data_IF_900579836120
#
_entry.id   IF_900579836120
#
_cell.length_a   1.000
_cell.length_b   1.000
_cell.length_c   1.000
_cell.angle_alpha   90.00
_cell.angle_beta   90.00
_cell.angle_gamma   90.00
#
_symmetry.space_group_name_H-M   'P 1'
#
loop_
_entity.id
_entity.type
_entity.pdbx_description
1 polymer ?
#
# COMPACT_ATOMS: atom_id res chain seq x y z
N UNK A 1 -35.25 -8.72 -33.31
CA UNK A 1 -34.87 -7.89 -32.35
C UNK A 1 -34.10 -6.69 -32.27
N UNK A 2 -34.20 -5.39 -32.78
CA UNK A 2 -33.29 -4.32 -32.92
C UNK A 2 -32.70 -3.71 -32.03
N UNK A 3 -31.39 -4.09 -31.57
CA UNK A 3 -30.69 -3.03 -30.78
C UNK A 3 -30.66 -2.15 -31.24
N UNK A 4 -30.45 -1.17 -30.88
CA UNK A 4 -30.55 0.61 -31.20
C UNK A 4 -29.73 1.21 -29.95
N UNK A 5 -29.11 2.10 -30.18
CA UNK A 5 -28.64 2.73 -29.16
C UNK A 5 -27.27 2.89 -28.47
N UNK A 6 -25.91 2.30 -29.13
CA UNK A 6 -24.93 3.36 -28.56
C UNK A 6 -24.70 4.32 -29.30
N UNK A 7 -25.53 5.80 -28.27
CA UNK A 7 -25.19 6.82 -29.87
C UNK A 7 -23.50 7.07 -29.18
N UNK A 8 -23.37 6.95 -30.45
CA UNK A 8 -21.64 7.24 -31.05
C UNK A 8 -22.04 8.74 -30.89
N UNK A 9 -21.61 9.42 -30.13
CA UNK A 9 -21.66 11.12 -29.93
C UNK A 9 -20.28 11.00 -31.21
N UNK A 10 -21.15 11.07 -32.71
CA UNK A 10 -20.74 11.72 -33.94
C UNK A 10 -21.03 13.47 -33.50
N UNK A 11 -19.55 13.99 -33.42
CA UNK A 11 -19.51 15.68 -33.26
C UNK A 11 -20.49 15.80 -34.67
N UNK A 12 -21.82 16.88 -34.10
CA UNK A 12 -22.43 17.67 -34.93
C UNK A 12 -22.03 18.34 -35.51
N UNK A 13 -21.20 17.97 -37.00
CA UNK A 13 -20.70 19.22 -38.20
C UNK A 13 -21.13 20.44 -38.29
N UNK A 14 -21.79 21.22 -36.81
CA UNK A 14 -22.52 22.00 -36.93
C UNK A 14 -21.66 23.27 -35.45
N UNK A 15 -20.96 22.53 -34.39
CA UNK A 15 -20.33 22.68 -33.50
C UNK A 15 -19.32 23.72 -33.96
N UNK A 16 -19.28 24.96 -33.32
CA UNK A 16 -18.45 26.05 -33.66
C UNK A 16 -16.69 26.00 -33.44
N UNK A 17 -15.61 26.14 -34.28
CA UNK A 17 -14.26 26.20 -33.78
C UNK A 17 -14.28 26.95 -32.46
N UNK A 18 -15.06 27.69 -32.47
CA UNK A 18 -14.99 28.53 -30.93
C UNK A 18 -15.61 27.71 -29.65
N UNK A 19 -16.42 27.15 -29.66
CA UNK A 19 -17.08 26.15 -28.73
C UNK A 19 -16.51 25.20 -28.50
N UNK A 20 -15.15 24.85 -29.37
CA UNK A 20 -14.20 23.29 -29.19
C UNK A 20 -13.17 24.06 -28.21
N UNK A 21 -13.00 25.00 -28.67
CA UNK A 21 -11.58 25.84 -28.14
C UNK A 21 -12.05 26.63 -26.70
N UNK A 22 -12.88 27.15 -26.53
CA UNK A 22 -13.38 27.32 -25.18
C UNK A 22 -13.62 25.74 -24.21
N UNK A 23 -14.15 24.55 -24.79
CA UNK A 23 -14.20 23.50 -23.76
C UNK A 23 -13.01 23.15 -24.01
N UNK A 24 -12.17 23.21 -24.50
CA UNK A 24 -10.60 22.82 -24.66
C UNK A 24 -9.62 23.83 -23.74
N UNK A 25 -10.27 24.82 -23.45
CA UNK A 25 -9.53 25.93 -22.56
C UNK A 25 -9.54 25.67 -21.09
N UNK A 26 -11.27 25.15 -20.42
CA UNK A 26 -11.43 24.27 -19.28
C UNK A 26 -10.97 23.37 -19.04
N UNK A 27 -10.37 22.13 -19.80
CA UNK A 27 -10.11 21.03 -19.83
C UNK A 27 -8.78 21.21 -19.56
N UNK A 28 -7.92 21.96 -20.36
CA UNK A 28 -6.66 22.13 -20.26
C UNK A 28 -6.17 22.78 -18.23
N UNK A 29 -7.06 23.87 -18.49
CA UNK A 29 -7.28 24.70 -16.72
C UNK A 29 -6.74 23.68 -15.92
N UNK A 30 -8.01 22.72 -16.13
CA UNK A 30 -8.60 21.60 -14.79
C UNK A 30 -7.18 20.77 -14.93
N UNK A 31 -6.85 20.11 -16.31
CA UNK A 31 -5.41 19.29 -16.59
C UNK A 31 -4.54 19.81 -15.32
N UNK A 32 -4.14 20.86 -15.45
CA UNK A 32 -3.20 22.01 -15.16
C UNK A 32 -3.40 22.37 -13.29
N UNK A 33 -4.48 23.06 -13.34
CA UNK A 33 -4.87 23.14 -11.98
C UNK A 33 -4.90 21.81 -10.73
N UNK A 34 -5.87 21.07 -11.35
CA UNK A 34 -5.68 19.75 -10.86
C UNK A 34 -4.14 18.90 -10.78
N UNK A 35 -3.36 19.22 -11.52
CA UNK A 35 -2.03 18.61 -11.34
C UNK A 35 -2.73 17.28 -11.96
N UNK A 36 -3.91 17.09 -12.95
CA UNK A 36 -4.14 15.84 -13.39
C UNK A 36 -3.44 14.22 -13.67
N UNK A 37 -2.23 15.04 -14.87
CA UNK A 37 -1.72 13.56 -15.34
C UNK A 37 -0.32 13.07 -13.71
N UNK A 38 0.08 14.10 -12.71
CA UNK A 38 0.39 13.31 -11.48
C UNK A 38 -0.87 12.65 -10.87
N UNK A 39 -1.95 13.16 -10.44
CA UNK A 39 -2.83 12.39 -9.76
C UNK A 39 -3.11 10.90 -10.64
N UNK A 40 -3.64 11.24 -11.91
CA UNK A 40 -3.35 9.88 -12.53
C UNK A 40 -2.45 8.44 -12.64
N UNK A 41 -1.44 8.92 -12.35
CA UNK A 41 -0.05 8.24 -12.17
C UNK A 41 0.14 7.62 -10.71
N UNK A 42 -0.72 8.48 -9.72
CA UNK A 42 -0.53 8.17 -8.12
C UNK A 42 -1.81 7.02 -8.51
N UNK A 43 -3.43 7.21 -8.51
CA UNK A 43 -4.50 6.38 -8.78
C UNK A 43 -4.21 4.90 -9.13
N UNK A 44 -2.80 4.66 -10.44
CA UNK A 44 -2.37 3.40 -10.27
C UNK A 44 -1.59 3.26 -9.31
N UNK A 45 -0.86 4.03 -8.73
CA UNK A 45 0.51 3.11 -7.80
C UNK A 45 -1.25 2.86 -6.27
N UNK A 46 -1.94 3.56 -5.86
CA UNK A 46 -3.10 3.28 -4.94
C UNK A 46 -3.78 2.12 -5.07
N UNK A 47 -4.30 1.86 -6.24
CA UNK A 47 -4.77 0.45 -6.76
C UNK A 47 -3.87 -0.29 -6.81
N UNK A 48 -2.99 -0.34 -7.12
CA UNK A 48 -2.22 -1.51 -6.91
C UNK A 48 -1.44 -1.88 -5.38
N UNK A 49 -1.28 -0.74 -4.77
CA UNK A 49 -0.93 -0.73 -3.24
C UNK A 49 -2.45 -1.04 -2.20
N UNK A 50 -3.63 -0.36 -2.37
CA UNK A 50 -4.58 -0.15 -1.67
C UNK A 50 -5.10 -1.33 -1.78
N UNK A 51 -5.80 -1.68 -3.50
CA UNK A 51 -6.78 -2.57 -4.33
C UNK A 51 -7.78 -1.14 -4.60
N UNK A 52 -7.98 -0.07 -4.26
CA UNK A 52 -8.87 0.51 -4.47
C UNK A 52 -8.42 2.57 -4.55
N UNK A 53 -8.78 3.20 -4.90
CA UNK A 53 -8.89 4.90 -4.46
C UNK A 53 -10.20 5.51 -4.48
N UNK A 54 -10.11 6.64 -3.27
CA UNK A 54 -11.10 7.75 -3.80
C UNK A 54 -10.74 9.05 -3.89
N UNK A 55 -11.27 9.32 -4.82
CA UNK A 55 -11.31 10.89 -5.47
C UNK A 55 -12.25 11.70 -4.98
N UNK A 56 -12.32 12.68 -3.79
CA UNK A 56 -13.30 13.98 -3.57
C UNK A 56 -13.03 15.02 -4.70
N UNK A 57 -14.18 15.19 -5.02
CA UNK A 57 -15.05 16.29 -5.76
C UNK A 57 -15.29 17.20 -4.45
N UNK A 58 -14.88 18.35 -4.68
CA UNK A 58 -15.30 19.88 -4.15
C UNK A 58 -15.92 20.71 -4.93
N UNK A 59 -16.60 20.96 -5.52
CA UNK A 59 -17.50 22.04 -6.67
C UNK A 59 -17.36 23.11 -5.80
N UNK A 60 -16.61 24.23 -6.49
CA UNK A 60 -16.45 25.44 -6.00
C UNK A 60 -17.18 26.41 -6.31
N UNK A 61 -18.18 27.24 -6.04
CA UNK A 61 -19.04 29.03 -6.54
C UNK A 61 -18.60 29.28 -7.61
N UNK A 62 -17.25 28.96 -7.68
CA UNK A 62 -16.41 29.96 -8.97
C UNK A 62 -16.09 28.98 -10.35
N UNK A 63 -17.63 27.81 -10.19
CA UNK A 63 -17.65 26.78 -11.34
C UNK A 63 -16.20 25.93 -11.52
N UNK A 64 -15.40 25.83 -10.40
CA UNK A 64 -14.19 25.23 -10.60
C UNK A 64 -14.57 23.42 -9.40
N UNK A 65 -13.88 22.79 -10.07
CA UNK A 65 -13.52 21.93 -9.05
C UNK A 65 -12.18 21.37 -8.42
N UNK A 66 -12.29 21.25 -7.42
CA UNK A 66 -10.99 20.61 -6.83
C UNK A 66 -11.19 19.39 -6.45
N UNK A 67 -9.96 18.31 -6.46
CA UNK A 67 -9.85 17.31 -6.13
C UNK A 67 -8.97 17.03 -4.86
N UNK A 68 -8.91 16.20 -4.07
CA UNK A 68 -8.36 15.67 -2.84
C UNK A 68 -8.37 14.68 -3.03
N UNK A 69 -7.76 13.32 -2.48
CA UNK A 69 -7.66 12.08 -2.03
C UNK A 69 -7.98 11.72 -1.27
N UNK A 70 -9.27 10.43 -0.79
CA UNK A 70 -9.29 9.89 0.47
C UNK A 70 -9.16 8.96 0.75
N UNK A 71 -7.94 8.51 2.06
CA UNK A 71 -7.22 7.51 2.52
C UNK A 71 -8.55 6.10 2.39
N UNK A 72 -8.06 5.17 2.04
CA UNK A 72 -9.81 4.18 2.45
C UNK A 72 -9.54 3.50 4.06
N UNK A 73 -9.06 4.08 4.60
CA UNK A 73 -8.74 4.01 6.01
C UNK A 73 -9.72 4.79 6.77
N UNK A 74 -10.03 6.37 6.34
CA UNK A 74 -11.12 7.32 6.56
C UNK A 74 -11.84 6.73 6.00
N UNK A 75 -12.03 5.67 5.12
CA UNK A 75 -13.21 4.88 5.18
C UNK A 75 -14.11 4.14 5.19
N UNK A 76 -15.30 4.09 6.39
CA UNK A 76 -15.13 3.22 7.62
C UNK A 76 -17.20 3.07 7.57
N UNK A 77 -17.43 2.19 8.42
CA UNK A 77 -19.13 2.41 8.87
C UNK A 77 -18.91 3.13 10.52
N UNK A 78 -19.95 4.23 10.35
CA UNK A 78 -19.77 4.63 12.05
C UNK A 78 -20.11 3.42 12.44
N UNK A 79 -20.13 3.99 14.38
CA UNK A 79 -20.69 2.94 15.18
C UNK A 79 -21.92 3.11 15.04
N UNK A 80 -23.37 4.01 14.91
CA UNK A 80 -24.19 4.55 14.67
C UNK A 80 -24.86 3.69 13.31
N UNK A 81 -24.24 3.33 12.37
CA UNK A 81 -24.61 2.32 11.13
C UNK A 81 -24.20 0.68 11.91
N UNK A 82 -23.99 0.31 12.79
CA UNK A 82 -23.37 -0.63 12.92
C UNK A 82 -24.06 -1.89 12.32
N UNK A 83 -25.41 -1.92 12.78
CA UNK A 83 -26.40 -2.85 12.35
C UNK A 83 -27.10 -2.66 10.70
N UNK A 84 -26.68 -2.00 10.20
CA UNK A 84 -27.37 -1.23 8.79
C UNK A 84 -26.62 -2.01 7.80
N UNK A 85 -26.68 -2.73 7.03
CA UNK A 85 -25.83 -3.99 6.22
C UNK A 85 -25.51 -2.69 4.96
N UNK A 86 -26.47 -2.14 4.79
CA UNK A 86 -26.86 -1.35 3.94
C UNK A 86 -25.10 -0.36 3.83
N UNK A 87 -24.67 -0.18 4.88
CA UNK A 87 -23.61 0.67 5.25
C UNK A 87 -22.65 0.19 5.17
N UNK A 88 -22.33 -1.48 5.25
CA UNK A 88 -21.08 -1.94 5.12
C UNK A 88 -20.35 -1.59 4.42
N UNK A 89 -18.80 -2.01 5.43
CA UNK A 89 -17.73 -1.58 5.01
C UNK A 89 -17.43 0.31 4.65
N UNK A 90 -18.04 0.88 5.14
CA UNK A 90 -18.40 2.38 4.65
C UNK A 90 -18.66 2.98 4.08
N UNK A 91 -19.31 1.79 2.59
CA UNK A 91 -19.74 2.78 1.22
C UNK A 91 -21.58 2.41 1.89
N UNK A 92 -22.47 2.97 1.57
CA UNK A 92 -23.89 3.30 1.35
C UNK A 92 -24.10 2.52 0.56
N UNK A 93 -25.19 1.86 0.14
CA UNK A 93 -25.55 1.44 -0.75
C UNK A 93 -27.01 1.32 -0.64
N UNK A 94 -27.83 1.47 -1.56
CA UNK A 94 -29.66 0.96 -1.79
C UNK A 94 -29.71 -0.95 -0.84
N UNK A 95 -30.40 -0.51 -0.12
CA UNK A 95 -30.87 -1.61 0.86
C UNK A 95 -30.79 -2.85 -0.14
N UNK A 96 -31.43 -2.78 -0.58
CA UNK A 96 -31.74 -4.13 -1.79
C UNK A 96 -30.74 -3.99 -3.11
N UNK A 97 -30.10 -3.45 -3.38
CA UNK A 97 -29.27 -3.08 -4.57
C UNK A 97 -27.63 -2.85 -3.88
N UNK A 98 -26.70 -3.59 -4.29
CA UNK A 98 -25.18 -3.67 -3.76
C UNK A 98 -24.19 -2.82 -5.11
N UNK A 99 -25.01 -2.51 -5.93
CA UNK A 99 -24.30 -1.79 -6.95
C UNK A 99 -24.73 -0.20 -7.31
N UNK A 100 -25.65 0.03 -6.82
CA UNK A 100 -26.23 1.37 -6.56
C UNK A 100 -25.86 1.99 -5.16
N UNK A 101 -24.63 2.51 -5.23
CA UNK A 101 -24.18 3.35 -4.01
C UNK A 101 -24.64 5.00 -4.06
N UNK A 102 -25.46 4.72 -2.75
CA UNK A 102 -25.66 6.07 -2.15
C UNK A 102 -24.83 7.24 -1.98
N UNK A 103 -23.51 6.54 -1.19
CA UNK A 103 -22.46 7.57 -0.40
C UNK A 103 -21.93 6.69 0.08
N UNK A 104 -20.63 7.71 0.75
CA UNK A 104 -19.44 6.95 1.36
C UNK A 104 -19.00 7.41 2.73
N UNK A 105 -19.08 6.79 3.81
CA UNK A 105 -18.75 7.03 5.79
C UNK A 105 -17.58 7.34 5.51
N UNK A 106 -16.80 8.74 5.45
CA UNK A 106 -15.85 9.09 5.36
C UNK A 106 -15.52 10.00 6.64
N UNK A 107 -14.57 9.53 7.79
CA UNK A 107 -14.59 10.25 9.40
C UNK A 107 -15.67 10.52 9.83
N UNK A 108 -16.67 9.34 9.59
CA UNK A 108 -18.16 9.02 10.54
C UNK A 108 -19.67 9.93 9.72
N UNK A 109 -19.05 10.92 8.46
CA UNK A 109 -20.04 11.41 7.78
C UNK A 109 -19.88 10.98 6.85
N UNK A 110 -21.49 10.88 6.02
CA UNK A 110 -22.19 10.67 4.91
C UNK A 110 -21.60 11.48 3.99
N UNK A 111 -20.50 11.25 2.76
CA UNK A 111 -20.50 11.72 1.79
C UNK A 111 -21.24 11.49 0.57
N UNK A 112 -22.16 12.67 -0.20
CA UNK A 112 -22.85 11.62 -0.94
C UNK A 112 -21.89 11.19 -2.78
N UNK A 113 -22.55 10.17 -3.13
CA UNK A 113 -21.73 9.23 -4.03
C UNK A 113 -21.31 10.47 -5.10
N UNK A 114 -21.77 11.40 -5.31
CA UNK A 114 -22.13 12.49 -6.62
C UNK A 114 -20.92 13.47 -6.17
N UNK A 115 -20.06 13.22 -5.33
CA UNK A 115 -18.96 13.75 -4.70
C UNK A 115 -17.65 13.09 -4.55
N UNK A 116 -18.14 11.60 -5.13
CA UNK A 116 -16.76 11.05 -4.68
C UNK A 116 -16.50 9.66 -6.11
N UNK A 117 -15.28 10.15 -6.77
CA UNK A 117 -15.15 9.23 -7.81
C UNK A 117 -14.36 8.10 -6.90
N UNK A 118 -15.27 7.11 -7.09
CA UNK A 118 -14.34 5.50 -6.69
C UNK A 118 -13.96 4.30 -7.62
N UNK A 119 -12.78 4.01 -7.28
CA UNK A 119 -12.39 3.48 -8.28
C UNK A 119 -11.79 1.68 -7.24
N UNK A 120 -12.68 0.57 -7.84
CA UNK A 120 -12.05 -0.75 -7.28
C UNK A 120 -11.06 -1.40 -8.05
N UNK A 121 -10.29 -2.03 -7.93
CA UNK A 121 -9.59 -2.89 -8.31
C UNK A 121 -9.02 -4.62 -7.91
N UNK A 122 -9.06 -5.39 -8.53
CA UNK A 122 -9.16 -7.19 -8.46
C UNK A 122 -10.23 -7.53 -7.85
N UNK A 123 -11.61 -7.29 -7.95
CA UNK A 123 -12.34 -7.41 -7.29
C UNK A 123 -14.07 -7.16 -8.48
N UNK A 124 -14.89 -7.95 -8.62
CA UNK A 124 -16.08 -8.00 -8.83
C UNK A 124 -17.25 -6.83 -8.85
N UNK A 125 -18.21 -6.68 -9.63
CA UNK A 125 -18.89 -5.21 -9.41
C UNK A 125 -19.64 -5.88 -8.13
N UNK A 126 -20.23 -6.15 -8.17
CA UNK A 126 -20.97 -6.37 -6.73
C UNK A 126 -20.15 -6.30 -5.08
N UNK A 127 -18.70 -6.26 -5.60
CA UNK A 127 -17.97 -6.28 -4.28
C UNK A 127 -17.34 -4.56 -3.93
N UNK A 128 -17.74 -4.58 -2.57
CA UNK A 128 -17.69 -3.08 -2.41
C UNK A 128 -16.44 -2.32 -1.79
N UNK A 129 -15.43 -3.23 -2.12
CA UNK A 129 -13.74 -2.80 -1.09
C UNK A 129 -13.29 -3.10 -2.26
N UNK A 130 -11.95 -3.33 -2.86
CA UNK A 130 -10.97 -3.41 -3.65
C UNK A 130 -10.03 -3.82 -3.00
N UNK A 131 -9.21 -4.94 -3.71
CA UNK A 131 -8.00 -5.80 -3.42
C UNK A 131 -6.86 -5.09 -3.56
N UNK A 132 -5.81 -5.30 -3.11
CA UNK A 132 -4.49 -4.93 -3.18
C UNK A 132 -3.59 -6.34 -4.45
N UNK A 133 -2.97 -5.21 -5.60
CA UNK A 133 -2.61 -6.21 -6.54
C UNK A 133 -2.14 -7.65 -5.88
N UNK A 134 -1.00 -7.58 -4.91
CA UNK A 134 -0.42 -8.99 -4.37
C UNK A 134 -1.05 -9.37 -3.43
N UNK A 135 -2.66 -9.25 -2.94
CA UNK A 135 -3.21 -10.14 -2.15
C UNK A 135 -2.81 -11.08 -2.19
N UNK A 136 -3.17 -11.97 -3.58
CA UNK A 136 -3.41 -13.29 -3.43
C UNK A 136 -1.87 -13.88 -3.48
N UNK A 137 -1.13 -13.37 -3.42
CA UNK A 137 0.60 -14.19 -3.20
C UNK A 137 0.84 -13.51 -1.79
N UNK A 138 0.23 -12.80 -1.08
CA UNK A 138 0.89 -12.38 0.12
C UNK A 138 1.31 -13.13 0.86
N UNK A 139 0.77 -14.63 1.26
CA UNK A 139 1.10 -15.36 2.21
C UNK A 139 2.45 -15.84 1.64
N UNK A 140 2.97 -15.95 0.23
CA UNK A 140 3.80 -16.25 -0.27
C UNK A 140 5.14 -15.47 -0.15
N UNK A 141 4.63 -14.07 -0.44
CA UNK A 141 6.11 -13.09 -0.14
C UNK A 141 6.61 -13.07 1.55
N UNK A 142 5.63 -13.02 2.39
CA UNK A 142 5.61 -12.92 3.40
C UNK A 142 6.81 -14.21 3.98
N UNK A 143 6.10 -15.21 3.48
CA UNK A 143 6.95 -16.76 3.72
C UNK A 143 9.05 -16.37 3.02
N UNK A 144 9.61 -15.98 1.85
CA UNK A 144 9.83 -15.24 1.31
C UNK A 144 10.64 -14.55 2.18
N UNK A 145 10.49 -13.15 2.77
CA UNK A 145 10.71 -12.83 3.42
C UNK A 145 11.24 -13.06 4.98
N UNK A 146 10.89 -13.94 5.46
CA UNK A 146 11.24 -15.07 6.59
C UNK A 146 11.97 -15.47 6.28
N UNK A 147 12.33 -16.74 5.29
CA UNK A 147 13.22 -17.41 4.55
C UNK A 147 14.58 -16.38 4.35
N UNK A 148 14.43 -15.38 3.90
CA UNK A 148 15.65 -14.51 3.72
C UNK A 148 16.49 -14.01 4.99
N UNK A 149 15.07 -13.67 5.61
CA UNK A 149 15.86 -13.05 7.16
C UNK A 149 16.68 -14.03 7.96
N UNK A 150 16.02 -15.46 7.60
CA UNK A 150 16.88 -16.36 8.52
C UNK A 150 17.99 -17.07 8.04
N UNK A 151 18.10 -16.98 6.14
CA UNK A 151 19.30 -16.84 5.67
C UNK A 151 20.56 -15.95 5.60
N UNK A 152 19.94 -14.64 6.30
CA UNK A 152 20.93 -13.86 7.12
C UNK A 152 21.16 -14.12 8.32
N UNK A 153 20.62 -14.25 9.16
CA UNK A 153 21.49 -14.54 10.65
C UNK A 153 22.47 -16.07 10.28
N UNK A 154 22.01 -17.06 9.58
CA UNK A 154 22.76 -18.04 9.49
C UNK A 154 23.97 -17.92 8.58
N UNK A 155 24.15 -16.89 7.75
CA UNK A 155 25.72 -16.12 7.41
C UNK A 155 26.07 -15.36 8.52
N UNK A 156 25.44 -14.60 8.87
CA UNK A 156 26.29 -13.99 10.20
C UNK A 156 26.95 -14.60 10.89
N UNK A 157 26.77 -15.73 11.47
CA UNK A 157 26.99 -16.27 12.64
C UNK A 157 28.07 -16.92 11.87
N UNK A 158 27.96 -18.07 10.36
CA UNK A 158 28.81 -19.02 9.70
C UNK A 158 30.22 -17.69 9.63
N UNK A 159 29.89 -16.17 9.05
CA UNK A 159 30.98 -15.35 8.59
C UNK A 159 32.13 -15.16 10.21
N UNK A 160 31.16 -15.54 11.66
CA UNK A 160 32.01 -14.68 12.75
C UNK A 160 32.55 -16.08 13.39
N UNK A 161 32.44 -17.27 12.88
CA UNK A 161 33.59 -18.57 13.12
C UNK A 161 34.01 -18.13 12.28
N UNK A 162 35.42 -18.33 12.72
CA UNK A 162 37.11 -18.21 12.13
C UNK A 162 37.37 -19.78 12.11
N UNK A 163 37.50 -20.23 13.01
CA UNK A 163 37.92 -22.06 13.01
C UNK A 163 37.11 -23.17 14.13
N UNK A 164 36.25 -23.72 13.63
CA UNK A 164 35.90 -25.13 14.92
C UNK A 164 36.33 -26.07 14.73
N UNK A 165 36.97 -26.56 15.81
CA UNK A 165 38.04 -27.47 16.17
C UNK A 165 37.70 -28.55 16.94
N UNK A 166 37.70 -30.03 16.52
CA UNK A 166 37.86 -30.80 17.25
C UNK A 166 39.03 -31.34 18.03
N UNK A 167 38.69 -31.78 18.84
CA UNK A 167 40.08 -32.44 19.67
C UNK A 167 39.41 -33.72 20.38
N UNK A 168 40.33 -34.62 20.07
CA UNK A 168 40.13 -36.55 20.40
C UNK A 168 40.96 -36.47 21.82
N UNK A 169 40.34 -35.51 22.87
CA UNK A 169 41.05 -36.14 24.06
C UNK A 169 40.85 -36.53 25.39
N UNK A 170 40.96 -36.98 26.02
CA UNK A 170 40.40 -37.70 27.12
C UNK A 170 40.16 -36.62 28.29
N UNK A 171 39.61 -36.71 29.28
CA UNK A 171 39.39 -35.42 30.02
C UNK A 171 40.34 -35.25 30.50
N UNK A 172 41.63 -35.31 30.76
CA UNK A 172 43.09 -34.96 31.63
C UNK A 172 43.69 -33.85 30.27
N UNK A 173 43.81 -33.92 29.03
CA UNK A 173 44.13 -33.44 27.99
C UNK A 173 43.38 -31.65 27.55
N UNK A 174 42.36 -32.37 28.42
CA UNK A 174 41.04 -30.73 28.01
C UNK A 174 41.24 -29.83 28.83
N UNK A 175 41.43 -30.09 30.02
CA UNK A 175 42.20 -29.20 31.22
C UNK A 175 43.41 -28.51 30.96
N UNK A 176 44.64 -28.82 30.50
CA UNK A 176 45.87 -28.16 30.10
C UNK A 176 45.25 -27.47 28.80
N UNK A 177 44.80 -28.17 27.96
CA UNK A 177 44.61 -26.97 26.64
C UNK A 177 43.98 -25.81 27.41
N UNK A 178 43.15 -25.78 27.93
CA UNK A 178 42.35 -24.59 28.49
C UNK A 178 43.06 -23.40 29.55
N UNK A 179 44.45 -24.35 30.48
CA UNK A 179 45.18 -23.41 31.29
C UNK A 179 46.16 -23.05 30.19
N UNK A 180 46.53 -23.61 28.95
CA UNK A 180 47.37 -23.04 28.07
C UNK A 180 46.72 -21.93 27.20
N UNK A 181 45.71 -21.91 26.89
CA UNK A 181 45.04 -20.65 26.30
C UNK A 181 44.57 -19.38 27.02
N UNK A 182 44.85 -19.71 27.99
CA UNK A 182 45.12 -18.07 29.05
C UNK A 182 46.06 -18.21 29.04
N UNK A 183 46.91 -16.89 28.68
CA UNK A 183 48.27 -16.28 28.97
C UNK A 183 48.78 -15.42 27.85
N UNK A 184 48.37 -13.98 28.24
CA UNK A 184 49.30 -13.02 27.86
C UNK A 184 50.08 -12.67 29.07
N UNK A 185 51.28 -13.50 29.29
CA UNK A 185 52.13 -12.58 30.35
C UNK A 185 52.87 -11.79 29.99
N UNK A 186 52.92 -10.63 30.84
CA UNK A 186 53.79 -9.65 30.44
C UNK A 186 55.33 -9.65 31.26
N UNK A 187 56.27 -10.18 31.11
CA UNK A 187 57.23 -9.87 32.04
C UNK A 187 58.20 -8.34 32.00
N UNK A 188 57.91 -7.60 33.07
CA UNK A 188 58.48 -6.51 33.58
C UNK A 188 59.99 -7.00 33.28
N UNK A 189 60.91 -6.24 32.43
CA UNK A 189 62.45 -6.17 32.62
C UNK A 189 63.32 -5.79 33.93
N UNK A 190 61.98 -4.67 34.74
CA UNK A 190 62.68 -4.05 35.47
C UNK A 190 62.81 -4.51 36.87
N UNK A 191 62.24 -5.58 37.24
CA UNK A 191 62.07 -6.43 38.29
C UNK A 191 62.26 -7.90 38.19
N UNK A 192 61.54 -8.37 37.00
CA UNK A 192 62.19 -9.42 36.99
C UNK A 192 60.37 -10.57 36.91
N UNK A 193 59.69 -9.72 37.74
CA UNK A 193 58.54 -10.89 37.92
C UNK A 193 57.55 -10.70 36.68
N UNK A 194 56.69 -12.01 36.34
CA UNK A 194 56.14 -12.38 35.19
C UNK A 194 54.89 -12.28 36.25
N UNK A 195 53.65 -11.70 35.49
CA UNK A 195 52.43 -12.03 36.06
C UNK A 195 51.75 -11.88 34.81
N UNK A 196 50.63 -13.05 34.80
CA UNK A 196 49.88 -13.81 34.42
C UNK A 196 47.96 -12.87 34.28
#
# INVERSE_FOLDING_TARGET
MKLNHAKVIVADEGESEERRAEAQAVIDDFIRTAKWHKRQQEIVWRKDRDGECFLRLFFAPDGTTRLRFVEPDQVAMPASQSGNPAAAMGIQTEPDDVETVVGYWIDGRLVDAEEIQFRKANVDANVRRGLPLFYPVRKNLRRAEKLLRNMSVVAEIQSAIALIRKHAATGAGLQQFTSAGADVSITSQATGQTTN
#
